data_IF_149337562835
#
_entry.id   IF_149337562835
#
_cell.length_a   1.000
_cell.length_b   1.000
_cell.length_c   1.000
_cell.angle_alpha   90.00
_cell.angle_beta   90.00
_cell.angle_gamma   90.00
#
_symmetry.space_group_name_H-M   'P 1'
#
loop_
_entity.id
_entity.type
_entity.pdbx_description
1 polymer ?
#
# COMPACT_ATOMS: atom_id res chain seq x y z
N UNK A 1 26.37 -13.92 0.60
CA UNK A 1 26.34 -12.80 1.02
C UNK A 1 25.40 -11.70 0.49
N UNK A 2 24.14 -12.16 0.13
CA UNK A 2 23.71 -10.90 -1.07
C UNK A 2 23.58 -9.92 0.06
N UNK A 3 24.15 -8.59 -0.11
CA UNK A 3 24.15 -7.42 0.16
C UNK A 3 22.49 -7.13 0.08
N UNK A 4 21.82 -7.03 1.08
CA UNK A 4 20.85 -6.34 0.92
C UNK A 4 20.79 -4.66 -0.38
N UNK A 5 20.16 -5.33 -1.15
CA UNK A 5 20.22 -3.84 -2.50
C UNK A 5 18.77 -2.93 -1.71
N UNK A 6 19.37 -1.45 -1.79
CA UNK A 6 18.87 -0.53 -1.24
C UNK A 6 17.54 -0.41 -2.09
N UNK A 7 16.34 -1.09 -2.23
CA UNK A 7 15.17 -0.70 -3.01
C UNK A 7 14.75 0.84 -2.90
N UNK A 8 15.09 1.39 -1.74
CA UNK A 8 14.62 3.20 -1.99
C UNK A 8 15.25 3.75 -2.89
N UNK A 9 17.12 3.60 -3.07
CA UNK A 9 18.12 3.90 -4.01
C UNK A 9 17.63 2.98 -5.34
N UNK A 10 17.35 2.27 -5.67
CA UNK A 10 17.41 1.37 -6.69
C UNK A 10 15.92 2.13 -7.29
N UNK A 11 14.76 2.07 -6.62
CA UNK A 11 13.47 2.95 -7.29
C UNK A 11 13.83 4.69 -7.10
N UNK A 12 14.52 4.98 -6.93
CA UNK A 12 14.84 6.60 -7.14
C UNK A 12 13.70 7.49 -6.31
N UNK A 13 13.66 6.83 -4.93
CA UNK A 13 12.10 7.16 -4.23
C UNK A 13 12.75 8.32 -3.38
N UNK A 14 11.99 9.60 -3.54
CA UNK A 14 12.47 10.59 -2.79
C UNK A 14 11.27 11.09 -2.10
N UNK A 15 12.25 12.04 -0.49
CA UNK A 15 11.14 12.45 0.15
C UNK A 15 9.43 13.43 -0.59
N UNK A 16 8.66 13.53 -0.29
CA UNK A 16 7.72 14.11 -0.56
C UNK A 16 7.18 13.66 -2.17
N UNK A 17 7.75 12.31 -2.55
CA UNK A 17 7.09 11.20 -3.74
C UNK A 17 5.56 10.69 -3.18
N UNK A 18 4.97 10.21 -4.63
CA UNK A 18 3.55 8.75 -4.49
C UNK A 18 4.49 8.10 -5.03
N UNK A 19 4.24 7.27 -4.96
CA UNK A 19 4.48 5.79 -5.04
C UNK A 19 3.32 4.50 -5.16
N UNK A 20 3.07 4.14 -6.35
CA UNK A 20 1.57 2.94 -6.59
C UNK A 20 2.05 1.57 -6.73
N UNK A 21 2.07 0.48 -5.65
CA UNK A 21 1.95 -0.91 -6.64
C UNK A 21 0.53 -1.06 -7.02
N UNK A 22 0.57 -1.86 -8.21
CA UNK A 22 -0.27 -2.49 -8.74
C UNK A 22 -0.33 -3.87 -9.29
N UNK A 23 -1.15 -4.87 -9.65
CA UNK A 23 -0.81 -6.02 -9.94
C UNK A 23 -1.09 -7.06 -9.07
N UNK A 24 -0.67 -7.99 -8.99
CA UNK A 24 -0.93 -9.37 -8.31
C UNK A 24 0.42 -9.91 -7.16
N UNK A 25 -0.15 -10.62 -6.03
CA UNK A 25 0.86 -10.80 -5.37
C UNK A 25 1.82 -9.35 -4.64
N UNK A 26 1.95 -10.06 -3.27
CA UNK A 26 3.29 -9.13 -3.04
C UNK A 26 3.10 -7.81 -2.60
N UNK A 27 2.44 -6.67 -2.61
CA UNK A 27 2.34 -5.23 -3.14
C UNK A 27 2.57 -5.18 -1.77
N UNK A 28 1.56 -5.10 -0.72
CA UNK A 28 1.43 -4.84 1.01
C UNK A 28 2.94 -4.77 1.52
N UNK A 29 3.89 -6.18 1.14
CA UNK A 29 4.94 -6.52 1.90
C UNK A 29 5.60 -5.34 1.07
N UNK A 30 5.94 -5.34 0.01
CA UNK A 30 6.77 -4.27 -1.18
C UNK A 30 6.48 -3.07 -0.90
N UNK A 31 5.07 -2.61 -0.40
CA UNK A 31 5.01 -1.05 0.21
C UNK A 31 5.83 -0.65 1.59
N UNK A 32 5.40 -2.01 2.23
CA UNK A 32 5.81 -1.96 3.98
C UNK A 32 7.37 -1.95 3.70
N UNK A 33 8.24 -2.67 3.02
CA UNK A 33 9.45 -2.62 3.16
C UNK A 33 9.97 -1.49 2.37
N UNK A 34 9.54 -1.09 1.56
CA UNK A 34 9.49 0.57 0.73
C UNK A 34 9.92 1.26 2.08
N UNK A 35 8.58 1.70 2.92
CA UNK A 35 8.28 2.39 3.92
C UNK A 35 9.48 2.28 5.47
N UNK A 36 9.79 1.01 5.46
CA UNK A 36 10.94 0.37 6.53
C UNK A 36 12.40 1.72 6.25
N UNK A 37 12.42 1.15 4.63
CA UNK A 37 14.28 1.34 4.14
C UNK A 37 13.75 3.27 4.46
N UNK A 38 13.00 3.47 3.84
CA UNK A 38 12.90 4.75 3.52
C UNK A 38 12.86 6.08 4.76
N UNK A 39 11.94 5.10 5.65
CA UNK A 39 11.94 5.94 7.13
C UNK A 39 13.36 6.00 7.80
N UNK A 40 13.78 4.49 7.34
CA UNK A 40 15.36 4.65 8.54
C UNK A 40 16.40 5.29 7.23
N UNK A 41 16.21 5.72 6.24
CA UNK A 41 17.74 6.51 5.95
C UNK A 41 17.24 7.98 5.97
N UNK A 42 16.19 8.28 5.83
CA UNK A 42 15.69 9.90 5.64
C UNK A 42 14.95 10.57 6.90
N UNK A 43 14.81 9.51 7.89
CA UNK A 43 14.05 9.91 9.32
C UNK A 43 12.64 10.53 9.05
N UNK A 44 12.10 10.67 7.40
CA UNK A 44 11.11 11.42 7.07
C UNK A 44 9.80 10.33 7.02
N UNK A 45 8.84 10.79 7.58
CA UNK A 45 7.55 9.78 7.65
C UNK A 45 7.10 8.89 6.18
N UNK A 46 6.37 7.99 6.40
CA UNK A 46 5.95 7.57 5.39
C UNK A 46 3.90 7.14 5.53
N UNK A 47 3.42 7.32 4.23
CA UNK A 47 2.15 6.92 4.95
C UNK A 47 1.78 5.71 3.73
N UNK A 48 1.28 4.48 4.41
CA UNK A 48 0.75 3.83 3.70
C UNK A 48 -0.77 3.80 3.34
N UNK A 49 -2.04 3.62 2.15
CA UNK A 49 -3.04 3.46 2.14
C UNK A 49 -3.41 2.86 0.45
N UNK A 50 -4.70 3.06 0.67
CA UNK A 50 -4.76 1.95 -0.54
C UNK A 50 -6.24 2.52 -0.82
N UNK A 51 -6.14 2.21 -2.53
CA UNK A 51 -7.67 2.77 -3.38
C UNK A 51 -8.54 1.53 -3.12
N UNK A 52 -8.70 -0.12 -2.57
CA UNK A 52 -9.56 -1.20 -2.16
C UNK A 52 -9.99 -1.45 -0.68
N UNK A 53 -10.26 -2.61 -0.65
CA UNK A 53 -9.97 -3.03 0.92
C UNK A 53 -8.62 -4.07 1.12
N UNK A 54 -8.00 -3.61 2.45
CA UNK A 54 -6.98 -4.75 2.62
C UNK A 54 -7.00 -4.93 4.30
N UNK A 55 -6.67 -5.86 4.55
CA UNK A 55 -6.34 -5.99 6.26
C UNK A 55 -5.20 -5.12 6.95
N UNK A 56 -5.89 -4.64 7.81
CA UNK A 56 -5.45 -3.65 8.53
C UNK A 56 -3.75 -4.25 9.05
N UNK A 57 -2.62 -3.43 9.47
CA UNK A 57 -1.39 -4.36 10.02
C UNK A 57 -1.43 -4.79 11.21
N UNK A 58 -0.29 -5.87 11.02
CA UNK A 58 -0.74 -6.62 12.49
C UNK A 58 0.04 -5.74 13.42
N UNK A 59 -0.25 -5.61 14.94
CA UNK A 59 -0.07 -4.89 15.87
C UNK A 59 2.07 -5.16 16.14
N UNK A 60 2.14 -6.12 15.63
CA UNK A 60 3.74 -6.69 15.88
C UNK A 60 4.40 -5.89 14.88
N UNK A 61 4.01 -5.70 13.63
CA UNK A 61 5.00 -4.60 12.54
C UNK A 61 5.24 -3.33 12.73
N UNK A 62 4.51 -2.64 14.40
CA UNK A 62 4.81 -1.52 14.66
C UNK A 62 4.52 -0.34 14.04
N UNK A 63 3.08 -0.40 13.10
CA UNK A 63 3.20 0.52 11.80
C UNK A 63 1.68 1.24 12.89
N UNK A 64 1.48 2.63 12.98
CA UNK A 64 0.73 3.51 13.47
C UNK A 64 -0.32 3.29 12.18
N UNK A 65 -1.88 3.28 13.16
CA UNK A 65 -3.05 3.34 12.42
C UNK A 65 -4.01 4.45 12.74
N UNK A 66 -4.40 5.36 11.28
CA UNK A 66 -5.05 6.20 11.35
C UNK A 66 -6.00 5.78 10.47
N UNK A 67 -7.54 6.18 11.20
CA UNK A 67 -9.07 6.10 10.78
C UNK A 67 -9.60 7.32 10.43
N UNK A 68 -10.50 7.90 8.94
CA UNK A 68 -11.12 8.84 9.63
C UNK A 68 -11.57 9.12 7.78
N UNK A 69 -12.26 10.25 7.11
CA UNK A 69 -11.85 11.10 6.00
C UNK A 69 -10.78 11.61 5.96
N UNK A 70 -10.13 11.67 4.41
CA UNK A 70 -8.89 12.57 4.18
C UNK A 70 -8.51 13.46 4.66
N UNK A 71 -9.76 14.47 4.30
CA UNK A 71 -9.43 16.03 4.69
C UNK A 71 -8.93 16.19 6.26
N UNK A 72 -9.85 15.33 7.08
CA UNK A 72 -9.71 15.57 8.65
C UNK A 72 -8.47 14.72 9.25
N UNK A 73 -7.74 13.50 8.11
CA UNK A 73 -6.68 13.48 8.73
C UNK A 73 -5.04 14.00 7.81
N UNK A 74 -5.18 14.64 6.84
CA UNK A 74 -4.32 15.64 6.43
C UNK A 74 -4.32 16.65 7.16
N UNK A 75 -5.56 17.48 7.78
CA UNK A 75 -5.61 18.44 8.95
C UNK A 75 -4.99 18.37 10.48
N UNK A 76 -5.57 17.05 10.60
CA UNK A 76 -5.53 16.93 12.28
C UNK A 76 -3.89 16.02 12.18
N UNK A 77 -3.66 14.99 11.51
CA UNK A 77 -1.88 14.52 11.74
C UNK A 77 -0.90 15.29 10.80
N UNK A 78 -1.50 16.29 9.92
CA UNK A 78 -0.25 16.89 9.17
C UNK A 78 0.62 17.44 10.13
N UNK A 79 0.30 18.53 11.15
CA UNK A 79 1.55 18.67 11.64
C UNK A 79 2.22 18.16 12.41
N UNK A 80 1.92 16.95 13.04
CA UNK A 80 2.65 16.01 13.97
C UNK A 80 3.22 14.66 12.81
N UNK A 81 2.78 15.10 11.58
CA UNK A 81 3.50 13.90 10.38
C UNK A 81 5.03 13.47 10.84
N UNK A 82 5.79 14.92 10.61
CA UNK A 82 7.14 14.94 11.09
C UNK A 82 7.46 14.07 12.37
N UNK A 83 6.91 14.10 13.35
CA UNK A 83 7.17 13.49 14.87
C UNK A 83 6.56 12.00 14.70
N UNK A 84 5.53 11.69 13.24
CA UNK A 84 5.54 10.00 13.00
C UNK A 84 6.39 9.42 12.52
N UNK A 85 6.64 7.92 12.62
CA UNK A 85 7.21 7.31 12.14
C UNK A 85 6.43 6.81 10.44
N UNK A 86 6.00 5.27 10.31
CA UNK A 86 5.65 4.68 9.53
C UNK A 86 3.85 4.84 9.73
N UNK A 87 2.71 5.06 9.03
CA UNK A 87 1.80 5.11 9.29
C UNK A 87 0.56 4.17 8.01
N UNK A 88 -0.40 3.58 8.52
CA UNK A 88 -1.43 2.99 7.66
C UNK A 88 -2.70 3.98 7.65
N UNK A 89 -2.86 4.42 6.78
CA UNK A 89 -4.16 5.57 6.46
C UNK A 89 -5.59 4.81 5.99
N UNK A 90 -6.23 4.86 6.31
CA UNK A 90 -7.72 3.79 5.52
C UNK A 90 -8.88 5.06 5.95
N UNK A 91 -10.28 4.88 5.22
CA UNK A 91 -11.36 5.42 5.80
C UNK A 91 -12.13 5.10 6.64
N UNK A 92 -12.30 3.80 6.91
CA UNK A 92 -12.86 3.01 8.38
C UNK A 92 -12.92 1.70 7.92
N UNK A 93 -12.91 0.91 9.55
CA UNK A 93 -12.96 -0.52 9.66
C UNK A 93 -14.65 -0.65 9.06
N UNK A 94 -14.37 -1.91 8.18
CA UNK A 94 -15.24 -2.56 7.31
C UNK A 94 -16.04 -4.20 8.41
N UNK A 95 -14.97 -4.38 8.76
CA UNK A 95 -14.79 -5.44 9.99
C UNK A 95 -13.73 -6.66 10.25
N UNK A 96 -14.25 -7.89 10.41
CA UNK A 96 -13.44 -9.02 10.73
C UNK A 96 -13.72 -9.49 9.60
N UNK A 97 -12.73 -10.29 8.92
CA UNK A 97 -13.07 -11.46 7.86
C UNK A 97 -11.91 -12.34 7.91
N UNK A 98 -12.22 -13.34 7.05
CA UNK A 98 -10.93 -14.76 7.33
C UNK A 98 -10.10 -13.87 6.61
N UNK A 99 -8.82 -14.67 6.70
CA UNK A 99 -7.59 -14.49 5.83
C UNK A 99 -7.52 -15.37 4.44
N UNK A 100 -7.71 -14.94 2.80
CA UNK A 100 -7.24 -16.08 2.28
C UNK A 100 -6.12 -16.66 2.45
N UNK A 101 -6.15 -18.14 2.03
CA UNK A 101 -5.19 -18.88 2.50
C UNK A 101 -5.11 -19.08 4.09
N UNK A 102 -5.36 -18.84 4.74
CA UNK A 102 -5.49 -18.72 6.35
C UNK A 102 -6.49 -19.24 7.26
N UNK A 103 -7.52 -19.79 6.89
CA UNK A 103 -8.93 -20.33 7.06
C UNK A 103 -9.13 -20.14 8.50
N UNK A 104 -8.22 -20.17 9.52
CA UNK A 104 -8.07 -20.51 10.97
C UNK A 104 -7.74 -18.90 11.80
N UNK A 105 -7.71 -17.95 10.49
CA UNK A 105 -6.95 -16.52 10.66
C UNK A 105 -8.33 -15.40 10.59
N UNK A 106 -8.63 -14.21 11.27
CA UNK A 106 -9.73 -14.06 10.95
C UNK A 106 -9.40 -12.53 11.17
N UNK A 107 -9.06 -11.59 10.55
CA UNK A 107 -8.25 -9.88 10.34
C UNK A 107 -9.18 -9.02 10.32
N UNK A 108 -8.97 -7.89 11.21
CA UNK A 108 -9.94 -6.54 10.39
C UNK A 108 -9.48 -5.91 9.40
N UNK A 109 -10.49 -5.98 8.65
CA UNK A 109 -10.45 -5.13 7.05
C UNK A 109 -10.76 -3.93 7.20
N UNK A 110 -10.21 -3.20 6.55
CA UNK A 110 -10.18 -1.62 6.24
C UNK A 110 -10.59 -1.19 5.11
N UNK A 111 -11.63 -0.17 4.55
CA UNK A 111 -11.69 0.43 3.49
C UNK A 111 -10.75 1.52 3.38
N UNK A 112 -9.85 1.77 1.89
CA UNK A 112 -9.09 2.49 1.43
C UNK A 112 -9.99 3.73 0.60
N UNK A 113 -9.58 4.70 0.41
CA UNK A 113 -10.45 5.51 -0.07
C UNK A 113 -10.68 6.04 -2.10
N UNK A 114 -11.25 6.83 -2.28
CA UNK A 114 -11.25 7.11 -3.81
C UNK A 114 -9.75 7.73 -4.09
N UNK A 115 -9.45 7.26 -5.71
CA UNK A 115 -8.47 8.18 -6.01
C UNK A 115 -8.27 9.59 -5.94
N UNK A 116 -9.07 10.45 -5.54
CA UNK A 116 -9.72 11.83 -5.34
C UNK A 116 -9.24 12.18 -4.10
N UNK A 117 -9.48 11.46 -3.00
CA UNK A 117 -9.38 11.67 -1.79
C UNK A 117 -8.22 10.67 -1.32
N UNK A 118 -6.97 9.96 -2.09
CA UNK A 118 -5.63 10.22 -1.79
C UNK A 118 -5.07 11.00 -2.16
N UNK A 119 -5.64 12.21 -3.20
CA UNK A 119 -4.59 13.13 -3.63
C UNK A 119 -4.79 14.13 -2.39
N UNK A 120 -5.84 14.23 -1.57
CA UNK A 120 -6.03 15.43 -0.09
C UNK A 120 -5.21 14.62 1.29
N UNK A 121 -4.47 13.54 0.93
CA UNK A 121 -3.92 13.18 1.60
C UNK A 121 -2.29 13.31 1.64
N UNK A 122 -1.57 14.16 0.86
CA UNK A 122 -0.53 14.38 0.34
C UNK A 122 -0.03 15.25 1.34
N UNK A 123 0.97 15.15 2.22
CA UNK A 123 1.72 15.68 3.28
C UNK A 123 3.01 15.74 3.02
N UNK A 124 3.61 17.75 2.79
CA UNK A 124 4.98 17.68 2.66
C UNK A 124 5.81 17.15 3.11
N UNK A 125 6.73 16.23 2.33
CA UNK A 125 7.73 15.81 2.83
C UNK A 125 7.85 14.13 3.44
N UNK A 126 6.52 13.85 3.35
CA UNK A 126 6.03 12.36 3.59
C UNK A 126 6.02 11.57 2.24
N UNK A 127 6.93 10.28 2.33
CA UNK A 127 6.72 9.32 1.25
C UNK A 127 5.04 8.75 0.83
N UNK A 128 4.19 8.93 0.02
CA UNK A 128 2.83 8.41 0.02
C UNK A 128 3.08 7.06 -0.79
N UNK A 129 2.69 5.87 -0.22
CA UNK A 129 2.83 4.49 -0.61
C UNK A 129 1.42 3.87 -0.66
N UNK A 130 1.10 3.42 -2.13
CA UNK A 130 -0.44 3.40 -2.35
C UNK A 130 -0.82 2.16 -2.74
N UNK A 131 -1.52 0.60 -2.39
CA UNK A 131 -1.58 -0.02 -2.79
C UNK A 131 -3.07 -0.23 -3.87
N UNK A 132 -2.54 0.05 -4.79
CA UNK A 132 -3.87 0.15 -5.79
C UNK A 132 -4.34 -1.23 -6.71
N UNK A 133 -5.07 -1.55 -7.12
CA UNK A 133 -5.33 -2.22 -8.18
C UNK A 133 -5.04 -3.56 -7.71
N UNK A 134 -6.65 -3.82 -6.20
CA UNK A 134 -6.20 -5.30 -5.90
C UNK A 134 -6.48 -6.33 -6.40
N UNK A 135 -5.92 -7.79 -6.55
CA UNK A 135 -6.15 -9.02 -7.14
C UNK A 135 -6.45 -9.74 -6.11
N UNK A 136 -7.28 -9.06 -4.91
CA UNK A 136 -8.05 -10.16 -3.71
C UNK A 136 -6.57 -11.37 -3.54
N UNK A 137 -5.28 -11.05 -3.81
CA UNK A 137 -4.39 -11.65 -3.44
C UNK A 137 -3.86 -12.76 -4.40
N UNK A 138 -4.24 -12.82 -5.50
CA UNK A 138 -4.26 -13.72 -6.74
C UNK A 138 -2.70 -13.33 -7.40
N UNK A 139 -2.00 -14.19 -7.88
CA UNK A 139 -0.38 -13.46 -8.49
C UNK A 139 -0.67 -12.97 -9.61
N UNK A 140 -1.67 -13.16 -10.34
CA UNK A 140 -1.45 -12.25 -11.81
C UNK A 140 -3.22 -11.35 -11.15
N UNK A 141 -3.07 -10.13 -11.64
CA UNK A 141 -4.31 -9.23 -12.51
C UNK A 141 -4.62 -8.99 -13.76
N UNK A 142 -5.43 -9.02 -14.31
CA UNK A 142 -5.71 -8.67 -15.79
C UNK A 142 -6.31 -7.54 -15.43
N UNK A 143 -5.88 -6.51 -15.28
CA UNK A 143 -6.60 -4.94 -15.55
C UNK A 143 -7.59 -4.81 -16.37
N UNK A 144 -8.59 -4.32 -16.12
CA UNK A 144 -10.28 -4.16 -16.88
C UNK A 144 -10.10 -2.67 -17.72
N UNK A 145 -10.40 -2.47 -18.52
CA UNK A 145 -10.38 -1.06 -19.34
C UNK A 145 -10.04 -0.13 -18.78
N UNK A 146 -10.51 0.21 -17.42
CA UNK A 146 -10.38 1.35 -16.90
C UNK A 146 -9.66 1.33 -15.31
N UNK A 147 -8.44 -0.19 -15.21
CA UNK A 147 -7.90 -0.16 -14.50
C UNK A 147 -6.80 0.02 -15.04
N UNK A 148 -5.85 0.17 -14.18
CA UNK A 148 -5.65 0.40 -12.79
C UNK A 148 -5.82 1.67 -12.34
N UNK A 149 -7.01 2.04 -11.66
CA UNK A 149 -7.59 3.13 -11.17
C UNK A 149 -6.66 3.64 -10.01
N UNK A 150 -5.85 5.07 -10.60
CA UNK A 150 -4.96 5.70 -9.56
C UNK A 150 -4.88 6.51 -9.46
N UNK A 151 -4.83 7.38 -8.70
CA UNK A 151 -4.91 8.92 -7.97
C UNK A 151 -3.67 9.61 -9.19
N UNK A 152 -4.28 11.59 -9.13
CA UNK A 152 -3.70 12.12 -9.92
C UNK A 152 -2.47 12.04 -9.50
N UNK A 153 -1.09 12.15 -10.24
CA UNK A 153 -0.02 12.94 -10.17
C UNK A 153 0.89 11.97 -9.44
N UNK A 154 0.77 10.47 -9.69
CA UNK A 154 1.95 9.76 -8.82
C UNK A 154 2.54 9.50 -9.71
N UNK A 155 4.33 9.76 -9.30
CA UNK A 155 5.69 9.75 -9.64
C UNK A 155 6.08 8.41 -9.99
N UNK A 156 5.65 7.38 -9.17
CA UNK A 156 6.29 5.74 -9.51
C UNK A 156 4.98 4.81 -9.63
N UNK A 157 4.74 3.83 -10.65
CA UNK A 157 4.27 2.79 -10.35
C UNK A 157 4.69 1.78 -10.26
N UNK A 158 4.40 0.84 -9.65
CA UNK A 158 4.99 -0.62 -9.47
C UNK A 158 4.31 -1.77 -9.78
N UNK A 159 4.42 -2.06 -10.87
CA UNK A 159 3.69 -3.42 -11.77
C UNK A 159 4.43 -4.96 -10.37
N UNK A 160 3.44 -5.04 -10.05
CA UNK A 160 4.06 -6.40 -8.94
C UNK A 160 3.10 -7.64 -9.85
N UNK A 161 3.80 -8.74 -9.59
CA UNK A 161 3.39 -10.10 -9.92
C UNK A 161 4.56 -10.93 -8.88
N UNK A 162 2.93 -11.80 -8.73
CA UNK A 162 3.88 -13.21 -7.70
C UNK A 162 4.48 -14.39 -8.58
N UNK A 163 5.77 -14.63 -7.60
CA UNK A 163 6.93 -15.40 -8.89
C UNK A 163 5.91 -16.56 -9.08
N UNK A 164 4.73 -16.93 -8.00
CA UNK A 164 4.09 -18.37 -7.97
C UNK A 164 2.69 -18.49 -9.53
N UNK A 165 3.34 -17.30 -10.15
CA UNK A 165 2.67 -17.10 -11.40
C UNK A 165 3.58 -18.10 -12.66
N UNK A 166 5.01 -18.20 -11.97
CA UNK A 166 5.67 -18.48 -13.25
C UNK A 166 5.38 -19.90 -13.47
N UNK A 167 5.35 -20.27 -14.94
CA UNK A 167 4.71 -21.71 -15.18
C UNK A 167 3.37 -21.99 -14.96
N UNK A 168 2.51 -21.09 -14.26
CA UNK A 168 0.90 -21.28 -14.19
C UNK A 168 0.51 -21.27 -15.78
N UNK A 169 -0.96 -21.70 -15.68
CA UNK A 169 -1.73 -21.84 -16.42
C UNK A 169 -2.64 -20.50 -16.22
N UNK A 170 -2.98 -19.11 -16.84
CA UNK A 170 -3.35 -18.27 -17.47
C UNK A 170 -5.07 -18.69 -16.94
N UNK A 171 -5.55 -18.83 -15.81
CA UNK A 171 -7.08 -19.60 -15.40
C UNK A 171 -7.48 -18.56 -14.40
N UNK A 172 -8.55 -18.49 -14.14
CA UNK A 172 -9.27 -17.85 -12.86
C UNK A 172 -8.72 -18.08 -11.93
N UNK A 173 -8.16 -19.31 -11.80
CA UNK A 173 -7.66 -19.63 -10.14
C UNK A 173 -6.14 -18.51 -9.94
N UNK A 174 -5.90 -18.22 -10.77
CA UNK A 174 -4.62 -17.62 -10.90
C UNK A 174 -4.32 -16.18 -11.38
N UNK A 175 -5.34 -15.82 -12.05
CA UNK A 175 -6.04 -13.98 -12.90
C UNK A 175 -7.01 -13.75 -11.99
N UNK A 176 -6.89 -12.77 -11.45
CA UNK A 176 -7.92 -12.10 -10.43
C UNK A 176 -8.29 -11.25 -12.67
N UNK A 177 -9.62 -11.13 -12.29
CA UNK A 177 -9.71 -9.89 -13.35
C UNK A 177 -10.63 -8.99 -12.13
#
# INVERSE_FOLDING_TARGET
MVTEEDIVRSLGVEPGQSVAAVGGGGKTSLLTAIARQFHAQTGKPAILTTTTKIFAPLPEEGFGLALGDAETLSKSLGPYMNACGISWFARRREGIAPVPGHESEQRMKLSGFTPSEITCLRLSGALMLIEADGARRLPIKAPGPDEPVLPENIDIVLGVVGLDALGASLSEANVFR
#
